data_IF_347019965381
#
_entry.id   IF_347019965381
#
_cell.length_a   1.000
_cell.length_b   1.000
_cell.length_c   1.000
_cell.angle_alpha   90.00
_cell.angle_beta   90.00
_cell.angle_gamma   90.00
#
_symmetry.space_group_name_H-M   'P 1'
#
loop_
_entity.id
_entity.type
_entity.pdbx_description
1 polymer ?
#
# COMPACT_ATOMS: atom_id res chain seq x y z
N UNK A 1 23.11 -18.19 6.16
CA UNK A 1 24.42 -18.11 5.32
C UNK A 1 25.01 -16.71 4.89
N UNK A 2 26.23 -16.04 5.06
CA UNK A 2 26.36 -14.54 5.38
C UNK A 2 26.10 -13.73 3.69
N UNK A 3 24.94 -13.48 4.10
CA UNK A 3 24.19 -12.96 2.33
C UNK A 3 23.68 -10.83 2.91
N UNK A 4 23.44 -10.29 1.63
CA UNK A 4 22.60 -9.63 1.40
C UNK A 4 21.75 -10.00 1.23
N UNK A 5 20.51 -9.54 1.85
CA UNK A 5 18.99 -10.37 1.92
C UNK A 5 18.27 -8.61 0.93
N UNK A 6 18.60 -7.56 1.27
CA UNK A 6 17.58 -6.15 0.67
C UNK A 6 18.78 -4.91 0.58
N UNK A 7 17.87 -4.52 -0.40
CA UNK A 7 19.00 -3.51 -0.49
C UNK A 7 17.30 -2.41 -1.43
N UNK A 8 18.19 -0.64 -0.57
CA UNK A 8 17.00 0.08 -0.77
C UNK A 8 17.61 1.26 -1.76
N UNK A 9 17.42 1.69 -2.70
CA UNK A 9 17.76 3.36 -2.54
C UNK A 9 16.90 4.17 -2.53
N UNK A 10 17.25 4.97 -2.45
CA UNK A 10 16.39 6.59 -1.10
C UNK A 10 17.03 7.95 -1.55
N UNK A 11 16.20 9.22 -1.58
CA UNK A 11 16.69 10.48 -1.36
C UNK A 11 17.07 10.83 -0.51
N UNK A 12 18.21 11.43 -0.14
CA UNK A 12 18.56 11.96 1.84
C UNK A 12 17.17 13.06 1.98
N UNK A 13 16.84 13.80 1.44
CA UNK A 13 16.39 15.28 1.93
C UNK A 13 15.16 14.40 2.85
N UNK A 14 14.34 13.25 1.71
CA UNK A 14 12.82 13.75 2.35
C UNK A 14 12.85 11.81 2.26
N UNK A 15 13.83 11.09 2.22
CA UNK A 15 13.44 10.04 2.36
C UNK A 15 12.42 9.12 1.44
N UNK A 16 12.28 9.98 0.15
CA UNK A 16 12.04 9.40 -1.32
C UNK A 16 12.15 7.81 -1.65
N UNK A 17 11.54 6.81 -1.42
CA UNK A 17 11.83 5.68 -2.37
C UNK A 17 12.03 5.98 -3.52
N UNK A 18 13.50 5.63 -4.13
CA UNK A 18 14.17 5.48 -5.77
C UNK A 18 13.68 4.18 -6.04
N UNK A 19 14.71 3.39 -5.71
CA UNK A 19 14.47 1.49 -6.25
C UNK A 19 14.26 0.84 -4.54
N UNK A 20 14.37 -0.48 -5.21
CA UNK A 20 14.45 -1.80 -4.00
C UNK A 20 14.37 -2.89 -4.66
N UNK A 21 15.08 -4.48 -3.95
CA UNK A 21 15.13 -5.15 -4.36
C UNK A 21 13.80 -6.07 -3.88
N UNK A 22 13.66 -6.80 -5.02
CA UNK A 22 12.51 -7.53 -5.35
C UNK A 22 13.04 -8.48 -4.06
N UNK A 23 12.20 -9.22 -3.40
CA UNK A 23 12.41 -10.06 -2.35
C UNK A 23 11.07 -11.50 -1.91
N UNK A 24 11.60 -12.36 -2.03
CA UNK A 24 10.52 -13.54 -2.21
C UNK A 24 10.46 -14.13 -0.33
N UNK A 25 11.72 -13.68 0.16
CA UNK A 25 12.12 -14.66 1.41
C UNK A 25 11.25 -14.00 2.43
N UNK A 26 10.11 -15.27 2.90
CA UNK A 26 9.48 -14.66 3.88
C UNK A 26 9.82 -14.91 5.43
N UNK A 27 10.77 -13.59 5.80
CA UNK A 27 11.30 -13.38 7.01
C UNK A 27 11.00 -12.17 7.65
N UNK A 28 10.48 -12.49 8.83
CA UNK A 28 9.72 -11.56 9.72
C UNK A 28 10.61 -10.82 10.08
N UNK A 29 12.02 -10.94 10.40
CA UNK A 29 13.49 -9.96 11.23
C UNK A 29 13.57 -9.02 9.55
N UNK A 30 13.64 -9.94 8.71
CA UNK A 30 13.77 -8.88 7.37
C UNK A 30 12.62 -8.28 7.32
N UNK A 31 11.19 -8.34 7.18
CA UNK A 31 10.64 -7.21 7.13
C UNK A 31 10.50 -6.45 8.28
N UNK A 32 10.86 -6.66 9.23
CA UNK A 32 11.35 -5.64 10.92
C UNK A 32 12.08 -4.58 10.43
N UNK A 33 13.20 -5.20 9.53
CA UNK A 33 14.24 -4.49 9.36
C UNK A 33 14.24 -3.17 8.35
N UNK A 34 13.70 -3.91 7.37
CA UNK A 34 12.75 -2.83 6.09
C UNK A 34 11.93 -2.33 6.35
N UNK A 35 11.33 -2.49 7.90
CA UNK A 35 10.66 -0.89 8.37
C UNK A 35 11.29 -0.23 9.11
N UNK A 36 12.06 -0.42 9.67
CA UNK A 36 13.05 0.49 10.18
C UNK A 36 14.30 1.01 9.35
N UNK A 37 14.44 0.64 8.40
CA UNK A 37 15.08 1.31 7.01
C UNK A 37 14.39 2.26 6.80
N UNK A 38 13.21 1.70 6.64
CA UNK A 38 11.97 3.43 5.75
C UNK A 38 11.68 4.21 6.71
N UNK A 39 11.71 4.08 8.04
CA UNK A 39 11.85 5.04 9.13
C UNK A 39 12.63 5.75 9.15
N UNK A 40 13.84 5.25 9.04
CA UNK A 40 15.17 5.70 9.29
C UNK A 40 15.02 7.14 8.04
N UNK A 41 14.97 6.28 6.68
CA UNK A 41 15.54 7.28 5.29
C UNK A 41 14.64 8.62 5.28
N UNK A 42 13.36 8.51 6.45
CA UNK A 42 12.82 9.86 6.52
C UNK A 42 13.93 10.91 7.00
N UNK A 43 14.79 10.64 7.95
CA UNK A 43 15.76 10.98 8.73
C UNK A 43 17.28 11.26 8.30
N UNK A 44 17.64 10.57 6.98
CA UNK A 44 18.90 10.77 6.46
C UNK A 44 19.43 11.84 6.41
N UNK A 45 18.86 12.76 6.63
CA UNK A 45 19.84 14.28 6.62
C UNK A 45 20.15 14.72 7.90
N UNK A 46 19.68 14.22 8.58
CA UNK A 46 20.44 14.11 9.95
C UNK A 46 21.53 13.09 10.43
N UNK A 47 21.96 12.32 9.72
CA UNK A 47 22.66 11.12 9.78
C UNK A 47 24.21 10.78 9.10
N UNK A 48 25.24 10.15 9.73
CA UNK A 48 26.90 10.88 8.68
C UNK A 48 26.34 10.09 7.46
N UNK A 49 27.05 10.79 6.49
CA UNK A 49 27.33 9.83 5.38
C UNK A 49 27.76 8.79 5.23
N UNK A 50 28.30 7.42 5.90
CA UNK A 50 28.24 6.25 5.89
C UNK A 50 28.12 6.21 7.66
N UNK A 51 27.05 4.90 7.60
CA UNK A 51 27.09 4.24 9.35
C UNK A 51 26.19 2.79 9.24
N UNK A 52 26.14 1.96 10.29
CA UNK A 52 25.46 1.12 10.85
C UNK A 52 24.88 0.78 11.46
N UNK A 53 23.70 0.12 11.70
CA UNK A 53 22.49 0.01 12.66
C UNK A 53 22.73 -1.56 12.58
N UNK A 54 23.50 -2.17 14.06
CA UNK A 54 23.35 -3.71 14.48
C UNK A 54 21.84 -3.75 14.57
N UNK A 55 21.68 -5.00 14.33
CA UNK A 55 20.40 -5.91 15.02
C UNK A 55 20.60 -7.19 15.56
N UNK A 56 19.73 -8.46 15.67
CA UNK A 56 20.12 -9.43 16.67
C UNK A 56 20.91 -10.31 15.54
N UNK A 57 20.19 -11.03 14.19
CA UNK A 57 21.00 -11.52 13.08
C UNK A 57 21.17 -10.66 12.04
N UNK A 58 20.38 -9.46 11.59
CA UNK A 58 20.02 -8.85 10.31
C UNK A 58 21.16 -7.55 11.13
N UNK A 59 22.04 -7.18 10.20
CA UNK A 59 22.47 -5.64 10.26
C UNK A 59 22.11 -4.58 8.75
N UNK A 60 21.74 -3.73 9.25
CA UNK A 60 21.38 -2.34 8.21
C UNK A 60 23.30 -1.84 7.97
N UNK A 61 23.29 -1.63 6.88
CA UNK A 61 24.19 -0.53 6.14
C UNK A 61 23.98 0.58 4.93
N UNK A 62 24.71 1.47 5.59
CA UNK A 62 24.47 3.12 4.35
C UNK A 62 25.34 3.76 4.41
N UNK A 63 25.32 4.27 3.06
CA UNK A 63 25.92 5.19 2.04
C UNK A 63 25.21 6.21 1.70
N UNK A 64 25.08 7.62 1.80
CA UNK A 64 24.93 8.38 1.55
C UNK A 64 25.96 9.36 0.54
N UNK A 65 25.70 9.99 -0.75
CA UNK A 65 26.85 10.58 -1.50
C UNK A 65 25.84 11.23 -2.88
N UNK A 66 25.58 12.57 -3.07
CA UNK A 66 24.95 13.37 -3.46
C UNK A 66 23.86 13.43 -4.05
N UNK A 67 23.17 13.32 -2.53
CA UNK A 67 21.87 13.55 -1.94
C UNK A 67 20.88 12.39 -2.36
N UNK A 68 21.40 10.86 -2.56
CA UNK A 68 21.17 9.44 -2.40
C UNK A 68 21.78 9.13 -1.79
N UNK A 69 20.74 8.14 -0.87
CA UNK A 69 21.26 7.25 0.37
C UNK A 69 20.96 5.97 -0.45
N UNK A 70 22.19 4.69 0.04
CA UNK A 70 22.62 3.43 -0.47
C UNK A 70 22.09 2.75 1.04
N UNK A 71 21.41 1.72 0.63
CA UNK A 71 21.41 0.86 2.20
C UNK A 71 21.11 -0.57 1.92
N UNK A 72 21.29 -1.38 2.94
CA UNK A 72 21.40 -2.75 2.69
C UNK A 72 20.74 -3.53 3.56
N UNK A 73 19.91 -4.72 3.74
CA UNK A 73 19.74 -5.33 5.00
C UNK A 73 21.01 -6.63 4.44
N UNK A 74 21.50 -6.83 5.79
CA UNK A 74 22.69 -7.91 5.33
C UNK A 74 22.76 -9.01 6.68
N UNK A 75 22.91 -10.35 6.74
CA UNK A 75 22.96 -11.24 7.79
C UNK A 75 24.02 -10.79 8.87
N UNK A 76 24.21 -11.11 9.75
CA UNK A 76 25.69 -10.36 10.71
C UNK A 76 26.58 -10.69 10.55
N UNK A 77 26.99 -12.39 9.89
CA UNK A 77 28.00 -12.57 9.39
C UNK A 77 28.77 -12.26 8.47
N UNK A 78 27.95 -10.88 7.52
CA UNK A 78 28.47 -11.12 6.52
C UNK A 78 30.14 -10.11 6.66
N UNK A 79 31.32 -9.65 6.13
CA UNK A 79 31.63 -8.75 6.73
C UNK A 79 31.37 -7.25 6.52
N UNK A 80 31.81 -6.35 7.29
CA UNK A 80 31.24 -5.39 7.46
C UNK A 80 32.03 -4.79 5.64
N UNK A 81 33.43 -4.83 5.83
CA UNK A 81 34.32 -4.26 4.24
C UNK A 81 33.30 -5.05 2.81
N UNK A 82 32.63 -6.01 2.97
CA UNK A 82 31.78 -6.82 1.63
C UNK A 82 30.64 -6.04 1.87
N UNK A 83 29.93 -5.65 3.32
CA UNK A 83 29.13 -4.68 2.41
C UNK A 83 28.85 -3.72 2.36
N UNK A 84 29.97 -2.21 2.54
CA UNK A 84 30.42 -1.73 1.90
C UNK A 84 30.93 -1.52 0.81
N UNK A 85 31.82 -2.11 0.37
CA UNK A 85 32.06 -2.50 -1.32
C UNK A 85 30.70 -2.59 -1.88
N UNK A 86 29.69 -3.69 -1.47
CA UNK A 86 28.24 -3.66 -2.60
C UNK A 86 27.53 -2.73 -2.36
N UNK A 87 27.36 -1.57 -1.46
CA UNK A 87 26.88 0.05 -1.15
C UNK A 87 27.85 0.84 -2.58
N UNK A 88 29.07 1.02 -2.37
CA UNK A 88 29.89 1.80 -3.14
C UNK A 88 29.56 1.07 -4.62
N UNK A 89 29.71 0.03 -4.97
CA UNK A 89 28.78 -0.52 -6.37
C UNK A 89 27.31 -0.32 -6.46
N UNK A 90 26.82 -0.31 -5.71
CA UNK A 90 25.42 0.26 -5.85
C UNK A 90 24.97 1.60 -6.26
N UNK A 91 25.91 2.51 -5.44
CA UNK A 91 26.22 3.91 -5.80
C UNK A 91 27.00 4.14 -7.64
N UNK A 92 27.80 3.71 -7.94
CA UNK A 92 28.38 3.61 -9.54
C UNK A 92 27.17 3.30 -10.28
N UNK A 93 27.34 2.44 -9.93
CA UNK A 93 25.99 1.36 -10.83
C UNK A 93 24.27 2.48 -11.14
N UNK A 94 24.22 2.55 -10.17
CA UNK A 94 22.83 3.71 -10.08
C UNK A 94 23.20 4.96 -10.44
N UNK A 95 24.21 5.85 -9.88
CA UNK A 95 24.90 7.27 -11.50
C UNK A 95 25.01 7.00 -12.39
N UNK A 96 25.95 5.86 -12.83
CA UNK A 96 25.84 5.05 -14.14
C UNK A 96 24.59 4.81 -15.37
N UNK A 97 23.05 4.96 -13.99
CA UNK A 97 22.04 4.98 -15.24
C UNK A 97 20.97 5.88 -15.22
N UNK A 98 21.22 6.65 -14.22
CA UNK A 98 20.27 8.22 -13.91
C UNK A 98 21.24 9.41 -13.76
N UNK A 99 20.59 10.38 -14.14
CA UNK A 99 21.38 11.44 -14.16
C UNK A 99 20.78 12.01 -13.11
N UNK A 100 21.36 12.77 -12.44
CA UNK A 100 21.28 13.81 -11.29
C UNK A 100 19.91 14.69 -11.70
N UNK A 101 19.76 15.31 -12.88
CA UNK A 101 18.27 15.97 -12.70
C UNK A 101 17.28 14.90 -12.73
N UNK A 102 17.08 14.52 -13.15
CA UNK A 102 16.31 12.86 -13.05
C UNK A 102 16.04 12.75 -11.41
N UNK A 103 16.33 12.65 -11.11
CA UNK A 103 16.65 12.56 -9.83
C UNK A 103 16.12 13.20 -8.53
N UNK A 104 16.64 14.35 -9.14
CA UNK A 104 16.47 15.65 -8.09
C UNK A 104 14.59 16.29 -8.18
N UNK A 105 14.23 16.02 -9.50
CA UNK A 105 12.67 16.18 -10.20
C UNK A 105 11.73 15.56 -9.85
N UNK A 106 12.39 14.23 -9.26
CA UNK A 106 11.64 12.69 -8.94
C UNK A 106 10.73 13.23 -7.90
N UNK A 107 9.01 13.06 -8.38
CA UNK A 107 8.40 13.06 -6.84
C UNK A 107 7.78 11.74 -6.96
N UNK A 108 7.58 10.79 -7.58
CA UNK A 108 6.46 10.07 -7.34
C UNK A 108 7.20 8.35 -6.34
N UNK A 109 6.82 8.14 -5.65
CA UNK A 109 7.63 6.63 -5.20
C UNK A 109 8.01 5.89 -6.14
N UNK A 110 8.81 4.75 -5.95
CA UNK A 110 9.66 4.02 -6.98
C UNK A 110 9.56 4.72 -8.17
N UNK A 111 10.37 6.01 -8.89
CA UNK A 111 10.39 5.81 -10.21
C UNK A 111 11.51 5.55 -10.94
N UNK A 112 12.52 4.78 -10.28
CA UNK A 112 13.68 4.03 -11.02
C UNK A 112 12.99 2.76 -10.49
N UNK A 113 12.68 1.64 -10.82
CA UNK A 113 12.31 0.74 -10.59
C UNK A 113 12.71 -0.34 -11.38
N UNK A 114 13.15 -0.20 -12.46
CA UNK A 114 13.96 -0.72 -13.54
C UNK A 114 15.54 -0.78 -13.07
N UNK A 115 15.60 -0.27 -12.24
CA UNK A 115 17.28 -0.29 -11.53
C UNK A 115 17.18 -1.76 -10.61
N UNK A 116 15.90 -2.48 -10.29
CA UNK A 116 15.86 -3.92 -9.17
C UNK A 116 16.57 -4.67 -10.07
N UNK A 117 16.52 -4.68 -11.27
CA UNK A 117 17.11 -5.72 -12.08
C UNK A 117 19.03 -5.92 -12.26
N UNK A 118 19.56 -4.56 -11.76
CA UNK A 118 20.68 -4.15 -11.74
C UNK A 118 21.04 -4.51 -10.39
N UNK A 119 20.29 -4.14 -9.63
CA UNK A 119 20.69 -4.52 -7.77
C UNK A 119 20.36 -5.69 -7.45
N UNK A 120 19.37 -6.66 -8.12
CA UNK A 120 19.73 -8.48 -8.14
C UNK A 120 20.83 -8.29 -8.71
N UNK A 121 21.43 -8.44 -9.69
CA UNK A 121 22.66 -8.77 -9.95
C UNK A 121 23.49 -8.54 -9.47
N UNK A 122 23.75 -7.35 -8.73
CA UNK A 122 24.84 -6.68 -7.68
C UNK A 122 24.72 -7.75 -6.75
N UNK A 123 23.81 -7.88 -5.90
CA UNK A 123 23.68 -9.25 -4.84
C UNK A 123 24.05 -10.19 -4.93
N UNK A 124 23.31 -10.98 -6.61
CA UNK A 124 23.86 -11.98 -6.51
C UNK A 124 25.45 -11.79 -6.92
N UNK A 125 25.80 -11.37 -7.16
CA UNK A 125 27.62 -11.21 -7.17
C UNK A 125 27.99 -11.02 -6.32
N UNK A 126 27.49 -10.69 -5.36
CA UNK A 126 28.34 -10.51 -3.38
C UNK A 126 27.74 -11.62 -2.52
N UNK A 127 26.51 -12.33 -3.24
CA UNK A 127 26.15 -13.68 -2.64
C UNK A 127 26.76 -15.12 -2.92
N UNK A 128 27.81 -14.84 -4.40
CA UNK A 128 28.28 -16.36 -4.65
C UNK A 128 29.39 -16.35 -3.76
N UNK A 129 29.50 -17.43 -3.32
CA UNK A 129 30.51 -17.91 -2.82
C UNK A 129 32.28 -17.48 -3.49
N UNK A 130 32.57 -17.19 -2.75
CA UNK A 130 34.33 -16.72 -3.53
C UNK A 130 34.50 -15.96 -4.48
N UNK A 131 33.91 -14.82 -4.25
CA UNK A 131 33.34 -13.61 -5.26
C UNK A 131 35.49 -13.63 -5.59
N UNK A 132 35.58 -13.61 -6.84
CA UNK A 132 36.68 -13.70 -7.51
C UNK A 132 37.92 -12.69 -7.16
N UNK A 133 39.38 -13.03 -7.75
CA UNK A 133 40.43 -12.34 -7.36
C UNK A 133 40.06 -10.81 -7.23
N UNK A 134 39.58 -9.96 -7.70
CA UNK A 134 39.44 -8.78 -8.20
C UNK A 134 38.40 -8.25 -7.07
N UNK A 135 37.48 -8.95 -6.51
CA UNK A 135 36.89 -8.87 -5.43
C UNK A 135 37.58 -8.70 -3.78
N UNK A 136 38.89 -9.56 -3.91
CA UNK A 136 39.13 -9.45 -2.46
C UNK A 136 40.20 -8.14 -2.19
N UNK A 137 40.67 -8.01 -3.87
CA UNK A 137 41.74 -6.71 -3.46
C UNK A 137 40.76 -5.33 -3.07
N UNK A 138 39.20 -5.35 -3.46
CA UNK A 138 38.71 -4.23 -3.19
C UNK A 138 38.25 -4.10 -1.93
N UNK A 139 38.31 -5.57 -1.62
CA UNK A 139 37.67 -5.90 0.40
C UNK A 139 38.77 -5.32 0.89
N UNK A 140 39.98 -5.58 0.45
CA UNK A 140 41.14 -5.28 1.28
C UNK A 140 41.07 -3.40 1.39
N UNK A 141 41.31 -3.12 0.47
CA UNK A 141 41.30 -1.69 0.17
C UNK A 141 40.29 -0.96 1.31
N UNK A 142 38.63 -1.40 1.02
CA UNK A 142 37.77 -1.09 1.98
C UNK A 142 37.66 -1.35 3.32
N UNK A 143 38.60 -2.29 3.69
CA UNK A 143 39.02 -2.84 4.92
C UNK A 143 39.80 -1.93 5.50
N UNK A 144 40.96 -1.64 4.84
CA UNK A 144 41.77 -0.43 5.34
C UNK A 144 41.29 0.66 5.03
N UNK A 145 40.21 1.11 4.86
CA UNK A 145 39.56 2.48 4.79
C UNK A 145 38.83 2.70 5.88
N UNK A 146 37.98 2.03 6.10
CA UNK A 146 36.89 1.12 7.27
C UNK A 146 37.66 1.24 8.91
N UNK A 147 38.95 0.85 8.75
CA UNK A 147 40.17 0.56 9.94
C UNK A 147 40.35 2.14 10.28
N UNK A 148 40.74 3.53 8.62
CA UNK A 148 40.94 4.61 9.18
C UNK A 148 40.09 5.37 9.79
N UNK A 149 38.26 4.99 8.94
CA UNK A 149 37.69 5.58 9.04
C UNK A 149 36.18 4.99 9.75
N UNK A 150 36.13 4.49 10.70
CA UNK A 150 35.21 3.28 11.28
C UNK A 150 34.02 4.02 11.02
N UNK A 151 32.88 3.26 10.02
CA UNK A 151 31.51 3.47 9.83
C UNK A 151 30.64 3.90 11.23
N UNK A 152 30.03 4.73 11.47
CA UNK A 152 29.12 5.26 12.71
C UNK A 152 28.00 3.87 13.04
N UNK A 153 28.19 3.64 14.36
CA UNK A 153 27.59 2.57 14.80
C UNK A 153 26.14 3.47 15.49
N UNK A 154 24.99 3.56 14.67
CA UNK A 154 23.63 3.62 15.55
C UNK A 154 22.95 3.14 16.34
N UNK A 155 22.56 3.19 17.33
CA UNK A 155 21.69 2.97 18.22
C UNK A 155 19.87 3.19 17.37
N UNK A 156 19.11 2.04 17.99
CA UNK A 156 17.93 2.00 17.62
C UNK A 156 16.83 2.95 18.53
N UNK A 157 18.03 3.37 19.37
CA UNK A 157 17.20 4.47 20.28
C UNK A 157 17.34 5.64 19.65
N UNK A 158 18.82 5.83 19.01
CA UNK A 158 19.24 6.95 17.87
C UNK A 158 18.75 7.53 17.16
N UNK A 159 18.20 6.22 16.48
CA UNK A 159 17.23 6.06 15.42
C UNK A 159 16.14 7.09 15.67
N UNK A 160 15.22 6.31 16.96
CA UNK A 160 14.16 7.15 17.61
C UNK A 160 13.97 8.82 17.39
N UNK A 161 15.05 8.66 18.26
CA UNK A 161 15.15 10.29 19.15
C UNK A 161 15.05 11.09 17.87
N UNK A 162 16.14 10.58 16.86
CA UNK A 162 16.09 11.35 15.61
C UNK A 162 15.12 11.62 14.84
N UNK A 163 14.34 10.77 14.53
CA UNK A 163 12.90 10.97 13.91
C UNK A 163 12.08 11.48 14.51
N UNK A 164 11.96 11.40 15.76
CA UNK A 164 11.20 12.38 16.86
C UNK A 164 11.06 14.24 16.72
N UNK A 165 12.54 14.20 16.60
CA UNK A 165 13.32 15.32 15.91
C UNK A 165 13.10 15.78 14.57
N UNK A 166 13.31 15.20 13.80
CA UNK A 166 12.69 15.03 12.38
C UNK A 166 11.40 15.12 11.89
N UNK A 167 10.58 14.86 12.92
CA UNK A 167 8.96 14.85 12.41
C UNK A 167 8.88 16.37 13.59
N UNK A 168 8.96 17.37 13.56
CA UNK A 168 8.74 18.70 14.28
C UNK A 168 7.45 18.78 13.59
N UNK A 169 6.35 18.88 14.80
CA UNK A 169 5.07 19.05 14.74
C UNK A 169 5.14 20.21 13.14
N UNK A 170 4.64 19.23 12.30
CA UNK A 170 4.12 20.34 11.50
C UNK A 170 2.94 18.89 10.44
N UNK A 171 1.98 19.39 10.34
CA UNK A 171 0.95 18.71 9.62
C UNK A 171 1.27 18.58 8.53
N UNK A 172 1.45 17.00 8.39
CA UNK A 172 1.92 16.53 6.76
C UNK A 172 0.35 17.01 5.65
N UNK A 173 0.53 18.38 5.12
CA UNK A 173 -0.47 18.49 4.16
C UNK A 173 -0.26 17.56 2.75
N UNK A 174 -1.45 17.42 2.60
CA UNK A 174 -1.42 16.07 1.28
C UNK A 174 -0.40 15.92 0.53
N UNK A 175 0.23 14.79 -0.15
CA UNK A 175 1.09 14.91 -1.25
C UNK A 175 1.88 13.99 -1.34
N UNK A 176 1.45 12.98 -2.32
CA UNK A 176 1.72 11.51 -2.49
C UNK A 176 1.24 10.59 -2.22
N UNK A 177 0.23 9.69 -2.75
CA UNK A 177 -0.25 8.41 -2.96
C UNK A 177 -0.89 7.77 -1.91
N UNK A 178 -1.62 8.06 -0.70
CA UNK A 178 -2.09 7.01 0.36
C UNK A 178 -2.73 6.25 -0.57
N UNK A 179 -2.58 4.55 -0.76
CA UNK A 179 -3.55 3.66 -1.37
C UNK A 179 -4.15 3.40 0.04
N UNK A 180 -5.22 4.06 0.35
CA UNK A 180 -5.95 3.85 1.98
C UNK A 180 -7.14 2.64 0.69
N UNK A 181 -6.34 1.36 0.95
CA UNK A 181 -7.12 0.06 1.13
C UNK A 181 -7.94 -0.03 2.49
N UNK A 182 -8.72 -0.36 2.36
CA UNK A 182 -10.06 -0.84 3.41
C UNK A 182 -9.71 -1.76 4.16
N UNK A 183 -9.80 -1.53 5.24
CA UNK A 183 -9.81 -3.20 6.36
C UNK A 183 -10.06 -3.83 5.55
N UNK A 184 -10.02 -5.78 5.61
CA UNK A 184 -10.59 -6.68 5.08
C UNK A 184 -12.32 -6.69 5.75
N UNK A 185 -13.56 -6.83 5.03
CA UNK A 185 -14.67 -6.58 5.79
C UNK A 185 -14.69 -7.76 6.94
N UNK A 186 -15.45 -7.01 7.99
CA UNK A 186 -15.53 -7.66 9.33
C UNK A 186 -16.94 -8.64 8.89
N UNK A 187 -16.78 -9.89 9.09
CA UNK A 187 -18.22 -10.94 8.91
C UNK A 187 -19.60 -9.53 8.99
N UNK A 188 -19.90 -9.10 10.06
CA UNK A 188 -20.85 -7.98 10.75
C UNK A 188 -21.24 -6.81 9.69
N UNK A 189 -20.21 -6.51 8.66
CA UNK A 189 -20.25 -5.73 7.46
C UNK A 189 -20.32 -6.41 6.49
N UNK A 190 -20.35 -7.54 5.95
CA UNK A 190 -20.91 -8.70 5.12
C UNK A 190 -22.50 -8.40 5.34
N UNK A 191 -22.88 -9.41 6.55
CA UNK A 191 -23.98 -9.23 6.65
C UNK A 191 -25.02 -7.79 6.69
N UNK A 192 -24.21 -6.68 6.87
CA UNK A 192 -24.91 -5.29 6.57
C UNK A 192 -24.59 -5.23 4.85
N UNK A 193 -23.98 -5.61 4.29
CA UNK A 193 -23.67 -5.38 2.78
C UNK A 193 -25.06 -6.31 2.10
N UNK A 194 -25.54 -7.14 2.65
CA UNK A 194 -26.21 -8.50 2.22
C UNK A 194 -27.73 -7.48 2.56
N UNK A 195 -27.52 -7.15 3.68
CA UNK A 195 -28.86 -6.51 3.73
C UNK A 195 -29.82 -5.48 3.47
N UNK A 196 -28.38 -4.69 2.90
CA UNK A 196 -28.98 -3.66 1.96
C UNK A 196 -29.14 -3.66 0.61
N UNK A 197 -28.57 -4.77 0.31
CA UNK A 197 -28.71 -5.08 -1.33
C UNK A 197 -30.13 -5.90 -1.09
N UNK A 198 -30.64 -6.46 -0.31
CA UNK A 198 -32.08 -6.90 -0.02
C UNK A 198 -33.40 -6.27 0.12
N UNK A 199 -32.32 -4.92 0.77
CA UNK A 199 -33.24 -3.41 1.07
C UNK A 199 -33.69 -2.53 -0.66
N UNK A 200 -32.46 -3.07 -1.43
CA UNK A 200 -32.49 -2.39 -2.93
C UNK A 200 -33.29 -3.08 -3.05
N UNK A 201 -33.28 -4.40 -4.05
CA UNK A 201 -33.71 -5.13 -4.43
C UNK A 201 -35.40 -5.16 -3.81
N UNK A 202 -35.84 -5.28 -2.87
CA UNK A 202 -36.98 -4.54 -2.78
C UNK A 202 -37.54 -3.52 -3.09
N UNK A 203 -37.02 -2.37 -3.07
CA UNK A 203 -37.37 -0.71 -3.10
C UNK A 203 -36.99 -0.85 -4.90
N UNK A 204 -36.66 -1.18 -5.50
CA UNK A 204 -36.61 -1.97 -6.77
C UNK A 204 -38.01 -2.68 -7.90
N UNK A 205 -38.53 -3.58 -6.97
CA UNK A 205 -39.53 -4.51 -7.10
C UNK A 205 -40.59 -4.02 -6.70
N UNK A 206 -40.68 -2.80 -6.02
CA UNK A 206 -41.93 -2.02 -5.54
C UNK A 206 -42.13 -1.18 -6.66
N UNK A 207 -40.66 -0.36 -6.95
CA UNK A 207 -40.89 0.53 -7.87
C UNK A 207 -41.32 0.33 -9.18
N UNK A 208 -40.91 -0.56 -9.84
CA UNK A 208 -41.74 -1.52 -11.13
C UNK A 208 -42.84 -1.41 -10.95
N UNK A 209 -43.12 -2.58 -9.97
CA UNK A 209 -44.77 -2.75 -9.49
C UNK A 209 -45.89 -1.64 -9.58
N UNK A 210 -45.18 -0.81 -9.23
CA UNK A 210 -46.00 0.60 -9.37
C UNK A 210 -46.10 1.05 -10.22
N UNK A 211 -44.49 0.91 -11.11
CA UNK A 211 -44.68 2.20 -12.66
C UNK A 211 -45.85 1.46 -13.65
N UNK A 212 -45.70 0.08 -13.26
CA UNK A 212 -46.66 -0.87 -13.83
C UNK A 212 -48.16 -0.40 -13.82
N UNK A 213 -48.44 0.03 -12.48
CA UNK A 213 -49.91 0.84 -12.66
C UNK A 213 -49.91 1.76 -12.51
N UNK A 214 -48.98 2.92 -12.32
CA UNK A 214 -49.18 4.34 -12.70
C UNK A 214 -48.87 4.74 -14.43
N UNK A 215 -48.59 3.72 -15.18
CA UNK A 215 -49.21 3.73 -16.94
C UNK A 215 -50.99 4.21 -16.65
N UNK A 216 -51.22 3.77 -15.60
CA UNK A 216 -52.97 3.94 -16.07
C UNK A 216 -53.37 5.19 -15.32
N UNK A 217 -53.10 5.96 -14.53
CA UNK A 217 -53.63 6.58 -13.85
C UNK A 217 -52.78 7.82 -12.99
N UNK A 218 -53.06 9.32 -12.95
CA UNK A 218 -52.43 9.99 -12.11
C UNK A 218 -51.07 10.50 -11.63
N UNK A 219 -50.91 11.92 -11.74
CA UNK A 219 -49.76 12.30 -11.63
C UNK A 219 -49.13 12.44 -10.26
N UNK A 220 -49.96 12.09 -8.90
CA UNK A 220 -49.43 11.86 -7.49
C UNK A 220 -48.81 10.70 -7.41
N UNK A 221 -48.78 9.28 -8.17
CA UNK A 221 -48.40 7.81 -8.18
C UNK A 221 -47.01 7.98 -8.63
N UNK A 222 -46.54 8.85 -9.64
CA UNK A 222 -45.39 9.52 -10.17
C UNK A 222 -44.13 9.65 -8.67
N UNK A 223 -44.66 10.85 -8.07
CA UNK A 223 -43.69 10.90 -6.94
C UNK A 223 -43.58 9.93 -6.06
N UNK A 224 -44.62 8.92 -5.72
CA UNK A 224 -44.53 7.24 -4.90
C UNK A 224 -43.35 6.86 -5.49
N UNK A 225 -43.63 6.49 -6.94
CA UNK A 225 -42.31 5.69 -7.65
C UNK A 225 -40.55 6.19 -7.89
N UNK A 226 -40.74 7.84 -7.81
CA UNK A 226 -39.86 8.24 -7.71
C UNK A 226 -38.86 8.28 -6.55
N UNK A 227 -39.69 8.15 -5.45
CA UNK A 227 -39.19 8.29 -3.92
C UNK A 227 -38.69 6.50 -4.12
N UNK A 228 -39.17 5.43 -4.52
CA UNK A 228 -38.73 4.22 -4.41
C UNK A 228 -37.62 3.74 -5.36
N UNK A 229 -37.48 4.87 -6.62
CA UNK A 229 -36.39 4.48 -7.46
C UNK A 229 -34.80 5.50 -6.41
N UNK A 230 -35.12 6.58 -6.24
CA UNK A 230 -34.67 7.42 -4.85
C UNK A 230 -33.97 6.48 -4.00
N UNK A 231 -34.77 5.94 -3.35
CA UNK A 231 -34.22 4.97 -2.28
C UNK A 231 -33.70 4.00 -2.57
N UNK A 232 -33.56 3.30 -4.06
CA UNK A 232 -32.96 2.23 -4.36
C UNK A 232 -31.57 2.59 -4.96
N UNK A 233 -31.42 4.06 -5.30
CA UNK A 233 -30.32 4.41 -5.82
C UNK A 233 -29.06 4.86 -4.32
N UNK A 234 -30.06 5.25 -3.42
CA UNK A 234 -29.33 5.59 -2.07
C UNK A 234 -28.93 4.78 -1.25
N UNK A 235 -29.93 3.31 -1.44
CA UNK A 235 -29.10 2.12 -0.88
C UNK A 235 -27.96 1.33 -1.84
N UNK A 236 -27.54 1.88 -3.28
CA UNK A 236 -26.77 1.80 -3.96
C UNK A 236 -25.45 2.27 -3.76
N UNK A 237 -25.35 3.80 -3.54
CA UNK A 237 -24.76 4.51 -2.70
C UNK A 237 -24.07 4.26 -1.44
N UNK A 238 -25.10 3.85 -0.76
CA UNK A 238 -24.51 3.09 0.59
C UNK A 238 -23.51 2.38 0.46
N UNK A 239 -23.65 1.06 -0.51
CA UNK A 239 -23.01 -0.21 -0.63
C UNK A 239 -21.66 0.38 -1.14
N UNK A 240 -21.80 1.63 -1.88
CA UNK A 240 -20.34 1.90 -2.86
C UNK A 240 -19.28 3.15 -1.59
N UNK A 241 -20.05 3.76 -0.93
CA UNK A 241 -19.66 4.19 0.11
C UNK A 241 -18.89 3.50 1.16
N UNK A 242 -19.36 1.91 1.42
CA UNK A 242 -18.74 1.00 2.06
C UNK A 242 -18.00 0.32 1.91
N UNK A 243 -17.78 0.49 0.32
CA UNK A 243 -16.82 -0.53 -0.61
C UNK A 243 -15.63 0.34 -0.85
N UNK A 244 -15.65 1.54 -0.95
CA UNK A 244 -14.95 2.75 -1.81
C UNK A 244 -14.76 3.58 -1.07
N UNK A 245 -13.29 4.17 -1.22
CA UNK A 245 -12.40 5.28 -0.26
C UNK A 245 -13.18 6.55 -0.66
N UNK A 246 -14.02 7.09 0.32
CA UNK A 246 -13.93 8.62 0.16
C UNK A 246 -13.66 9.63 1.17
N UNK A 247 -12.62 10.56 1.12
CA UNK A 247 -12.58 11.58 2.51
C UNK A 247 -13.57 12.21 2.68
N UNK A 248 -15.02 12.12 2.72
CA UNK A 248 -15.85 12.73 3.23
C UNK A 248 -16.97 11.83 3.40
N UNK A 249 -16.79 10.83 3.74
CA UNK A 249 -17.35 9.53 4.07
C UNK A 249 -18.68 9.97 4.98
N UNK A 250 -18.12 10.43 6.03
CA UNK A 250 -19.52 11.21 7.34
C UNK A 250 -20.18 12.36 6.76
N UNK A 251 -20.11 12.79 6.16
CA UNK A 251 -21.36 14.15 5.52
C UNK A 251 -21.85 13.21 4.52
N UNK A 252 -21.20 12.69 3.38
CA UNK A 252 -21.89 11.41 2.85
C UNK A 252 -22.25 10.52 3.29
N UNK A 253 -22.20 9.98 4.40
CA UNK A 253 -23.56 8.61 4.99
C UNK A 253 -24.36 9.59 5.55
N UNK A 254 -23.95 10.49 6.25
CA UNK A 254 -25.02 11.19 6.94
C UNK A 254 -26.36 11.84 5.75
N UNK A 255 -25.88 12.45 4.73
CA UNK A 255 -26.81 12.79 3.84
C UNK A 255 -27.60 11.58 3.40
N UNK A 256 -26.90 10.48 2.43
CA UNK A 256 -27.69 9.26 1.85
C UNK A 256 -29.00 8.51 3.49
N UNK A 257 -28.32 8.81 4.55
CA UNK A 257 -29.37 8.21 5.73
C UNK A 257 -30.42 9.42 5.61
N UNK A 258 -30.35 10.72 5.48
CA UNK A 258 -31.28 11.41 6.03
C UNK A 258 -32.68 11.48 4.47
N UNK A 259 -31.80 11.58 2.82
CA UNK A 259 -32.59 11.08 1.83
C UNK A 259 -33.13 9.96 2.38
N UNK A 260 -32.72 8.74 2.44
CA UNK A 260 -33.12 7.81 3.03
C UNK A 260 -34.48 7.31 3.53
N UNK A 261 -34.68 7.99 5.29
CA UNK A 261 -35.60 7.95 5.98
C UNK A 261 -36.51 9.54 5.45
N UNK A 262 -36.38 10.47 4.96
CA UNK A 262 -36.99 11.40 4.00
C UNK A 262 -37.97 10.17 3.14
N UNK A 263 -37.52 9.22 2.11
CA UNK A 263 -37.84 8.96 1.40
C UNK A 263 -39.19 7.40 1.32
N UNK A 264 -38.42 7.42 2.71
CA UNK A 264 -39.27 6.17 3.76
C UNK A 264 -40.62 6.80 4.43
N UNK A 265 -40.57 8.02 5.14
CA UNK A 265 -41.38 8.62 5.44
C UNK A 265 -42.71 9.24 4.55
N UNK A 266 -41.77 9.52 3.10
CA UNK A 266 -43.07 9.74 2.15
C UNK A 266 -44.05 8.47 1.82
N UNK A 267 -43.11 7.55 1.74
CA UNK A 267 -43.98 6.59 1.54
C UNK A 267 -44.64 5.79 2.71
N UNK A 268 -44.98 6.12 3.41
CA UNK A 268 -45.69 5.56 4.83
C UNK A 268 -47.34 5.40 4.92
N UNK A 269 -47.70 5.73 3.75
CA UNK A 269 -49.26 5.39 3.40
C UNK A 269 -49.23 3.90 2.57
N UNK A 270 -47.90 4.02 1.85
CA UNK A 270 -47.91 1.94 0.72
C UNK A 270 -46.89 1.05 1.36
N UNK A 271 -46.46 1.47 2.62
CA UNK A 271 -45.49 0.27 3.21
C UNK A 271 -45.96 0.16 4.66
N UNK A 272 -46.05 -1.12 5.05
CA UNK A 272 -46.24 -1.64 6.29
C UNK A 272 -45.30 -0.94 7.55
N UNK A 273 -45.93 -0.38 8.56
CA UNK A 273 -44.81 0.06 9.99
C UNK A 273 -43.87 -0.88 10.08
N UNK A 274 -43.90 -2.00 9.94
CA UNK A 274 -42.73 -3.09 10.42
C UNK A 274 -41.92 -3.05 8.69
N UNK A 275 -42.23 -2.77 7.24
CA UNK A 275 -41.30 -2.64 6.60
C UNK A 275 -40.62 -1.54 6.48
N UNK A 276 -41.13 -0.31 7.00
CA UNK A 276 -40.79 0.54 7.64
C UNK A 276 -39.75 0.81 8.20
N UNK A 277 -39.72 0.41 9.41
CA UNK A 277 -38.73 0.01 10.81
C UNK A 277 -37.75 -0.48 10.28
N UNK A 278 -37.88 -2.15 9.44
CA UNK A 278 -36.53 -2.65 8.55
C UNK A 278 -35.54 -1.54 8.11
N UNK A 279 -36.76 -1.19 6.72
CA UNK A 279 -35.57 -0.28 5.56
C UNK A 279 -34.99 0.79 6.93
N UNK A 280 -35.34 1.40 7.30
CA UNK A 280 -34.81 2.39 8.47
C UNK A 280 -33.67 1.81 9.30
N UNK A 281 -33.78 0.85 9.87
CA UNK A 281 -33.11 0.10 11.13
C UNK A 281 -31.55 -0.81 10.07
N UNK A 282 -32.12 -0.73 8.72
CA UNK A 282 -30.50 -1.49 8.40
C UNK A 282 -29.92 -0.65 7.49
N UNK A 283 -30.51 1.03 6.83
CA UNK A 283 -29.84 1.84 6.94
C UNK A 283 -28.91 2.70 7.99
N UNK A 284 -29.57 2.60 9.03
CA UNK A 284 -28.93 2.79 10.29
C UNK A 284 -28.08 2.06 10.72
N UNK A 285 -27.94 1.15 10.22
CA UNK A 285 -26.71 -0.06 10.80
C UNK A 285 -25.60 0.27 9.88
N UNK A 286 -25.87 0.53 8.52
CA UNK A 286 -25.18 0.60 7.63
C UNK A 286 -24.60 2.13 7.76
N UNK A 287 -25.10 2.66 8.27
CA UNK A 287 -24.14 4.19 8.37
C UNK A 287 -23.39 4.05 9.78
N UNK A 288 -24.01 3.63 10.81
CA UNK A 288 -23.16 3.44 11.74
C UNK A 288 -21.91 1.89 11.96
N UNK A 289 -22.23 1.26 10.89
CA UNK A 289 -20.54 0.61 10.18
C UNK A 289 -19.88 1.46 9.66
N UNK A 290 -20.49 1.95 8.61
CA UNK A 290 -19.20 2.75 7.76
C UNK A 290 -18.64 4.03 8.16
N UNK A 291 -19.33 4.62 9.67
CA UNK A 291 -18.56 5.46 10.44
C UNK A 291 -18.19 4.53 11.41
N UNK A 292 -18.20 3.53 12.24
CA UNK A 292 -17.38 3.00 13.19
C UNK A 292 -16.15 2.29 12.03
N UNK A 293 -16.27 2.32 11.25
CA UNK A 293 -15.06 1.64 10.29
C UNK A 293 -13.64 2.53 10.86
N UNK A 294 -13.04 2.57 12.01
CA UNK A 294 -11.80 2.82 12.01
C UNK A 294 -10.78 2.83 10.95
N UNK A 295 -9.82 3.84 11.12
CA UNK A 295 -8.96 3.60 9.85
C UNK A 295 -8.06 3.14 10.69
N UNK A 296 -7.61 1.37 10.26
CA UNK A 296 -6.59 0.76 10.94
C UNK A 296 -5.55 1.14 9.68
N UNK A 297 -5.03 2.18 9.87
CA UNK A 297 -3.22 2.35 9.12
C UNK A 297 -2.63 1.20 9.15
N UNK A 298 -2.66 0.78 8.38
CA UNK A 298 -1.94 -0.79 7.82
C UNK A 298 -0.79 -0.03 7.12
N UNK A 299 -0.03 0.05 7.95
CA UNK A 299 1.57 0.24 7.12
C UNK A 299 1.96 -0.81 6.18
N UNK A 300 1.08 -0.34 4.79
CA UNK A 300 1.17 -1.93 4.29
C UNK A 300 2.99 -1.84 3.44
N UNK A 301 4.08 -2.21 4.30
CA UNK A 301 5.18 -2.57 3.41
C UNK A 301 4.99 -2.56 1.80
N UNK A 302 4.81 -1.98 1.30
CA UNK A 302 4.67 -1.64 -0.36
C UNK A 302 5.93 -2.90 -1.15
N UNK A 303 5.55 -3.86 -1.31
CA UNK A 303 6.16 -5.11 -1.91
C UNK A 303 5.24 -6.53 -2.26
N UNK A 304 3.54 -6.69 -1.68
CA UNK A 304 2.91 -7.33 -2.66
C UNK A 304 1.72 -7.20 -3.49
N UNK A 305 2.10 -6.29 -4.13
CA UNK A 305 1.00 -5.11 -4.91
C UNK A 305 1.09 -6.10 -6.37
N UNK A 306 2.51 -6.83 -6.80
CA UNK A 306 2.71 -6.91 -8.87
C UNK A 306 2.00 -8.35 -8.49
N UNK A 307 1.93 -9.94 -7.26
CA UNK A 307 1.23 -10.62 -7.78
C UNK A 307 0.11 -11.13 -7.71
N UNK A 308 -1.11 -9.98 -7.05
CA UNK A 308 -2.47 -11.01 -7.39
C UNK A 308 -3.45 -10.07 -8.18
N UNK A 309 -2.84 -9.18 -9.20
CA UNK A 309 -3.19 -8.57 -10.21
C UNK A 309 -3.25 -9.54 -11.31
N UNK A 310 -2.26 -10.19 -11.69
CA UNK A 310 -2.20 -11.43 -13.23
C UNK A 310 -2.72 -12.43 -12.91
N UNK A 311 -3.36 -13.15 -11.49
CA UNK A 311 -4.18 -14.12 -11.49
C UNK A 311 -5.32 -14.28 -11.83
N UNK A 312 -6.09 -12.91 -12.11
CA UNK A 312 -7.34 -12.53 -11.91
C UNK A 312 -8.06 -12.38 -13.25
N UNK A 313 -6.92 -12.19 -14.20
CA UNK A 313 -7.23 -12.01 -15.89
C UNK A 313 -6.42 -12.72 -17.04
N UNK A 314 -6.66 -13.81 -16.49
CA UNK A 314 -6.56 -14.74 -17.58
C UNK A 314 -7.77 -15.53 -17.61
N UNK A 315 -8.56 -14.85 -18.40
CA UNK A 315 -9.54 -15.19 -19.50
C UNK A 315 -8.97 -16.42 -20.56
N UNK A 316 -9.59 -17.80 -20.51
CA UNK A 316 -8.74 -18.57 -21.87
C UNK A 316 -9.73 -18.47 -23.15
N UNK A 317 -9.75 -17.86 -23.74
CA UNK A 317 -10.65 -18.09 -25.31
C UNK A 317 -9.94 -19.12 -26.26
N UNK A 318 -9.79 -20.71 -26.01
CA UNK A 318 -9.93 -21.62 -26.99
C UNK A 318 -8.26 -21.79 -27.70
N UNK A 319 -8.43 -22.88 -27.97
CA UNK A 319 -7.45 -23.31 -28.79
C UNK A 319 -7.96 -24.72 -28.99
N UNK A 320 -8.63 -25.34 -29.40
CA UNK A 320 -8.41 -26.82 -30.39
C UNK A 320 -7.34 -26.69 -31.10
N UNK A 321 -6.85 -28.21 -30.93
CA UNK A 321 -6.57 -29.11 -31.73
C UNK A 321 -6.39 -30.56 -31.77
N UNK A 322 -6.81 -31.37 -31.49
CA UNK A 322 -6.51 -32.41 -31.38
C UNK A 322 -5.33 -32.71 -32.47
N UNK A 323 -4.80 -33.68 -32.88
CA UNK A 323 -4.08 -34.97 -33.54
C UNK A 323 -3.35 -35.94 -32.89
N UNK A 324 -3.13 -37.65 -33.20
CA UNK A 324 -2.54 -38.52 -32.17
C UNK A 324 -1.98 -38.57 -32.48
N UNK A 325 -1.14 -39.91 -31.05
CA UNK A 325 -0.07 -40.61 -31.41
C UNK A 325 -0.16 -41.81 -31.98
N UNK A 326 0.47 -42.16 -32.91
CA UNK A 326 0.49 -44.00 -32.89
C UNK A 326 0.42 -44.90 -32.23
N UNK A 327 -0.09 -45.90 -32.07
CA UNK A 327 -0.60 -47.29 -32.50
C UNK A 327 -1.23 -47.58 -33.47
#
# INVERSE_FOLDING_TARGET
MPMILFAFVVRTRDGLPFSASTDFAHNTELQERKQQLRKMSKALGCFPERGTVKGQDLNIYFVSSEGVSYMAVCHRGLSVAKAFCFLEDLCWAFKACFDNTAVNVAARPYPFLEFDSTIQKLKQQYNQIGGGPALEITLAEVQEDLKRHPPKVLTVEELELTNGLANGHIEQGPGSGQNVRLEPVTPAGILSLVLNIVCASLNLIRGVHLIEYTFQDDYDSLWSVVAFLLAFVCCLCQCHLYLFHSSWKRSQSASLLGVLVLCNSFLFGLRNVWQLLFHTSVACLATGLTLSRKFVVFIFLSSESSELCLGVFAFDPGNLSQCPSSV
#
